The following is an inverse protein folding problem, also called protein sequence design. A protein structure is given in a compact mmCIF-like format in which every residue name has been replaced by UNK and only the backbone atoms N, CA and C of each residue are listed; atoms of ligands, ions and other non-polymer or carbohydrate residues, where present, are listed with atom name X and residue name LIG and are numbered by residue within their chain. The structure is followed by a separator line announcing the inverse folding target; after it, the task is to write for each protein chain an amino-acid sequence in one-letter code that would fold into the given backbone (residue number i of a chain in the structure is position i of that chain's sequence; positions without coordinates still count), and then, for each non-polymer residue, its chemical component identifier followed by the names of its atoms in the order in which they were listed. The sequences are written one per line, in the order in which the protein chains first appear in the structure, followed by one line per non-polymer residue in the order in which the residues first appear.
data_IF_875430562792
#
_entry.id   IF_875430562792
#
_cell.length_a   1.000
_cell.length_b   1.000
_cell.length_c   1.000
_cell.angle_alpha   90.00
_cell.angle_beta   90.00
_cell.angle_gamma   90.00
#
_symmetry.space_group_name_H-M   'P 1'
#
loop_
_entity.id
_entity.type
_entity.pdbx_description
1 polymer ?
#
# COMPACT_ATOMS: atom_id res chain seq x y z
N UNK A 1 2.81 8.56 -35.39
CA UNK A 1 1.74 9.02 -34.19
C UNK A 1 2.67 8.83 -33.18
N UNK A 2 2.90 9.84 -32.72
CA UNK A 2 3.81 9.62 -31.24
C UNK A 2 2.83 10.32 -30.27
N UNK A 3 2.17 8.67 -29.75
CA UNK A 3 1.01 8.94 -28.57
C UNK A 3 2.13 9.86 -27.13
N UNK A 4 1.07 10.80 -27.20
CA UNK A 4 1.20 11.79 -26.38
C UNK A 4 1.24 11.18 -24.83
N UNK A 5 2.45 10.30 -23.93
CA UNK A 5 2.08 9.66 -22.91
C UNK A 5 1.70 11.36 -21.70
N UNK A 6 0.56 10.98 -21.33
CA UNK A 6 -0.19 11.92 -20.70
C UNK A 6 0.46 12.38 -19.33
N UNK A 7 1.10 13.11 -18.80
CA UNK A 7 2.11 13.21 -17.79
C UNK A 7 1.01 12.83 -16.37
N UNK A 8 1.44 11.39 -15.61
CA UNK A 8 0.61 11.43 -14.66
C UNK A 8 0.08 11.94 -13.86
N UNK A 9 -1.15 12.61 -13.51
CA UNK A 9 -1.66 13.68 -12.43
C UNK A 9 -1.05 13.16 -11.21
N UNK A 10 -1.22 14.26 -10.28
CA UNK A 10 -0.35 13.82 -9.01
C UNK A 10 -1.36 12.89 -8.40
N UNK A 11 -0.79 11.89 -7.71
CA UNK A 11 -1.21 10.71 -6.82
C UNK A 11 -2.54 11.49 -5.78
N UNK A 12 -3.50 11.44 -5.98
CA UNK A 12 -4.96 11.69 -5.03
C UNK A 12 -4.78 10.64 -3.37
N UNK A 13 -5.11 10.95 -3.11
CA UNK A 13 -5.44 10.53 -1.50
C UNK A 13 -6.48 9.19 -1.57
N UNK A 14 -7.62 9.37 -2.39
CA UNK A 14 -8.22 8.16 -3.01
C UNK A 14 -7.76 7.09 -3.71
N UNK A 15 -6.58 7.70 -5.20
CA UNK A 15 -5.67 6.46 -5.02
C UNK A 15 -4.90 5.51 -4.37
N UNK A 16 -4.19 6.40 -3.72
CA UNK A 16 -3.67 5.95 -2.57
C UNK A 16 -4.37 4.93 -1.16
N UNK A 17 -6.21 5.34 -1.01
CA UNK A 17 -6.62 3.64 -0.35
C UNK A 17 -6.84 2.53 -1.18
N UNK A 18 -7.39 3.22 -2.30
CA UNK A 18 -7.54 2.17 -3.29
C UNK A 18 -6.16 1.26 -3.21
N UNK A 19 -4.98 1.91 -3.17
CA UNK A 19 -3.10 1.03 -3.48
C UNK A 19 -3.22 0.64 -2.07
N UNK A 20 -3.86 1.00 -1.19
CA UNK A 20 -3.87 0.12 0.29
C UNK A 20 -4.54 -0.90 0.43
N UNK A 21 -5.79 -0.75 -0.21
CA UNK A 21 -6.49 -1.84 -0.19
C UNK A 21 -6.24 -3.34 -1.08
N UNK A 22 -5.64 -2.56 -2.22
CA UNK A 22 -5.31 -3.64 -3.54
C UNK A 22 -4.13 -4.08 -2.65
N UNK A 23 -2.74 -4.00 -1.90
CA UNK A 23 -1.96 -4.46 -1.77
C UNK A 23 -2.33 -5.51 -0.82
N UNK A 24 -3.45 -5.20 0.28
CA UNK A 24 -4.07 -6.16 1.33
C UNK A 24 -4.12 -6.90 0.86
N UNK A 25 -5.31 -6.90 0.20
CA UNK A 25 -6.14 -8.26 -0.88
C UNK A 25 -4.39 -9.37 -1.59
N UNK A 26 -4.04 -8.69 -2.15
CA UNK A 26 -2.93 -9.24 -2.64
C UNK A 26 -2.14 -10.24 -1.58
N UNK A 27 -1.90 -9.35 -0.97
CA UNK A 27 -1.17 -10.06 0.64
C UNK A 27 -1.59 -11.19 1.48
N UNK A 28 -3.25 -11.33 1.12
CA UNK A 28 -3.78 -12.28 1.65
C UNK A 28 -4.17 -13.44 0.62
N UNK A 29 -3.98 -13.23 -0.23
CA UNK A 29 -4.33 -13.89 -1.48
C UNK A 29 -3.68 -15.85 -1.37
N UNK A 30 -3.94 -16.44 -0.17
CA UNK A 30 -2.98 -18.02 -0.07
C UNK A 30 -2.82 -18.94 -1.30
N UNK A 31 -4.27 -18.41 -2.12
CA UNK A 31 -3.83 -19.43 -3.24
C UNK A 31 -2.91 -19.63 -4.06
N UNK A 32 -2.06 -18.38 -4.11
CA UNK A 32 -1.12 -18.42 -5.00
C UNK A 32 0.30 -18.11 -4.29
N UNK A 33 0.96 -19.68 -4.31
CA UNK A 33 2.54 -20.09 -4.07
C UNK A 33 3.34 -18.87 -3.91
N UNK A 34 4.36 -19.65 -3.40
CA UNK A 34 5.71 -18.62 -3.03
C UNK A 34 5.98 -17.84 -4.11
N UNK A 35 5.81 -18.72 -5.30
CA UNK A 35 6.99 -18.83 -6.46
C UNK A 35 6.25 -17.31 -7.45
N UNK A 36 6.03 -16.07 -6.98
CA UNK A 36 5.52 -14.96 -7.73
C UNK A 36 6.24 -13.95 -7.74
N UNK A 37 6.67 -13.92 -9.42
CA UNK A 37 7.47 -12.62 -9.81
C UNK A 37 7.00 -11.78 -9.02
N UNK A 38 7.91 -10.48 -8.58
CA UNK A 38 7.82 -9.39 -8.15
C UNK A 38 6.35 -8.39 -9.25
N UNK A 39 7.08 -8.77 -10.64
CA UNK A 39 6.45 -7.95 -11.58
C UNK A 39 4.82 -8.32 -11.72
N UNK A 40 4.45 -10.06 -11.32
CA UNK A 40 3.57 -10.59 -11.36
C UNK A 40 2.03 -10.17 -10.22
N UNK A 41 3.26 -9.87 -9.11
CA UNK A 41 2.59 -9.21 -7.93
C UNK A 41 1.98 -7.93 -7.86
N UNK A 42 2.77 -6.71 -8.68
CA UNK A 42 2.17 -5.16 -9.18
C UNK A 42 1.53 -5.28 -10.09
N UNK A 43 1.59 -6.33 -11.30
CA UNK A 43 0.61 -6.66 -12.38
C UNK A 43 -0.87 -6.93 -11.72
N UNK A 44 -1.15 -7.90 -10.44
CA UNK A 44 -1.75 -8.45 -10.46
C UNK A 44 -2.92 -6.94 -9.51
N UNK A 45 -1.92 -6.24 -8.76
CA UNK A 45 -2.06 -5.28 -7.76
C UNK A 45 -2.87 -3.68 -8.25
N UNK A 46 -2.27 -3.96 -9.17
CA UNK A 46 -2.57 -2.94 -10.38
C UNK A 46 -3.85 -3.09 -10.89
N UNK A 47 -4.16 -4.02 -11.41
CA UNK A 47 -5.82 -4.52 -12.06
C UNK A 47 -6.66 -4.34 -10.71
N UNK A 48 -6.34 -4.84 -9.24
CA UNK A 48 -7.54 -5.14 -8.52
C UNK A 48 -6.86 -3.41 -7.85
N UNK A 49 -6.14 -2.72 -7.87
CA UNK A 49 -6.54 -1.15 -7.40
C UNK A 49 -7.36 -0.63 -8.59
N UNK A 50 -7.79 -0.59 -9.75
CA UNK A 50 -8.44 -0.22 -10.86
C UNK A 50 -10.10 -0.67 -10.41
N UNK A 51 -10.14 -2.01 -9.96
CA UNK A 51 -11.46 -2.16 -9.07
C UNK A 51 -11.47 -1.49 -7.87
N UNK A 52 -10.86 -1.49 -7.12
CA UNK A 52 -11.42 -0.69 -5.86
C UNK A 52 -11.25 0.70 -6.14
N UNK A 53 -10.98 1.56 -7.07
CA UNK A 53 -11.11 2.37 -7.15
C UNK A 53 -12.21 3.10 -7.90
N UNK A 54 -13.39 3.19 -7.16
CA UNK A 54 -14.89 3.37 -7.33
C UNK A 54 -15.48 4.91 -7.63
N UNK A 55 -14.10 5.51 -8.55
CA UNK A 55 -14.56 6.42 -9.41
C UNK A 55 -14.63 6.47 -11.05
N UNK A 56 -15.18 7.41 -11.07
CA UNK A 56 -15.68 7.78 -13.26
C UNK A 56 -13.77 6.76 -13.54
N UNK A 57 -13.64 6.18 -14.67
CA UNK A 57 -12.23 5.88 -14.59
C UNK A 57 -11.03 6.93 -15.17
N UNK A 58 -10.08 6.52 -14.30
CA UNK A 58 -9.17 7.94 -13.65
C UNK A 58 -8.81 7.93 -14.95
N UNK A 59 -8.33 8.83 -15.84
CA UNK A 59 -8.43 9.42 -16.89
C UNK A 59 -6.35 9.30 -17.15
N UNK A 60 -5.91 8.93 -16.04
CA UNK A 60 -5.13 8.47 -16.07
C UNK A 60 -4.77 6.45 -15.83
N UNK A 61 -4.81 5.83 -16.13
CA UNK A 61 -4.67 4.49 -15.87
C UNK A 61 -3.23 4.07 -15.59
N UNK A 62 -3.42 4.09 -14.15
CA UNK A 62 -1.32 3.82 -13.49
C UNK A 62 -1.33 2.58 -13.56
N UNK A 63 -0.13 2.02 -14.48
CA UNK A 63 0.48 1.17 -14.62
C UNK A 63 1.40 0.60 -13.43
N UNK A 64 1.59 -0.82 -13.63
CA UNK A 64 2.21 -1.51 -11.97
C UNK A 64 3.44 -1.15 -11.67
N UNK A 65 4.30 -0.14 -12.81
CA UNK A 65 5.49 0.30 -12.08
C UNK A 65 5.49 1.89 -11.53
N UNK A 66 4.04 2.14 -11.82
CA UNK A 66 3.53 3.81 -11.31
C UNK A 66 3.28 3.23 -9.88
N UNK A 67 2.35 2.19 -9.51
CA UNK A 67 2.22 1.68 -8.70
C UNK A 67 3.15 1.39 -7.33
N UNK A 68 3.67 0.77 -8.18
CA UNK A 68 5.50 0.07 -7.35
C UNK A 68 5.73 1.49 -6.53
N UNK A 69 6.21 2.15 -7.70
CA UNK A 69 6.85 3.76 -7.42
C UNK A 69 6.48 4.40 -6.43
N UNK A 70 4.92 4.67 -6.08
CA UNK A 70 4.31 5.06 -5.31
C UNK A 70 4.23 4.33 -3.63
N UNK A 71 4.04 3.13 -3.63
CA UNK A 71 4.00 2.14 -2.71
C UNK A 71 5.19 2.44 -2.23
N UNK A 72 6.71 2.17 -2.76
CA UNK A 72 8.17 2.18 -2.07
C UNK A 72 8.59 3.39 -1.38
N UNK A 73 7.80 4.97 -2.42
CA UNK A 73 8.65 5.90 -2.13
C UNK A 73 7.69 7.15 -0.98
N UNK A 74 6.36 6.33 -0.80
CA UNK A 74 5.49 7.10 -0.52
C UNK A 74 4.34 6.28 0.80
N UNK A 75 3.64 5.18 0.00
CA UNK A 75 2.85 4.48 1.16
C UNK A 75 3.72 3.80 2.47
N UNK A 76 4.64 2.79 1.89
CA UNK A 76 5.35 1.88 2.99
C UNK A 76 6.42 2.94 3.64
N UNK A 77 7.21 3.91 3.41
CA UNK A 77 7.48 4.44 4.60
C UNK A 77 6.37 5.38 5.87
N UNK A 78 5.03 5.60 5.18
CA UNK A 78 4.07 6.17 6.18
C UNK A 78 3.75 5.55 6.79
N UNK A 79 3.64 4.01 6.28
CA UNK A 79 2.94 3.03 7.09
C UNK A 79 4.16 2.46 8.23
N UNK A 80 5.51 1.88 7.48
CA UNK A 80 6.29 1.67 8.80
C UNK A 80 6.13 2.92 9.65
N UNK A 81 6.16 4.09 9.80
CA UNK A 81 6.30 5.25 10.75
C UNK A 81 4.96 5.03 11.71
N UNK A 82 3.90 4.47 11.04
CA UNK A 82 2.72 4.51 11.82
C UNK A 82 2.70 3.38 13.16
N UNK A 83 3.31 2.02 11.78
CA UNK A 83 3.73 1.30 13.07
C UNK A 83 4.54 0.96 14.08
N UNK A 84 5.62 1.71 13.75
CA UNK A 84 6.44 2.12 14.54
C UNK A 84 6.11 3.15 16.23
N UNK A 85 5.44 3.78 15.31
CA UNK A 85 4.92 4.72 16.75
C UNK A 85 3.79 3.67 17.79
N UNK A 86 3.25 2.62 17.08
CA UNK A 86 2.30 1.80 17.38
C UNK A 86 3.23 0.72 18.86
N UNK A 87 4.10 0.02 18.14
CA UNK A 87 4.97 -0.46 18.61
C UNK A 87 5.39 0.32 20.22
N UNK A 88 6.08 1.76 19.78
CA UNK A 88 6.53 2.29 21.42
C UNK A 88 5.45 2.68 22.32
N UNK A 89 4.14 3.21 21.15
CA UNK A 89 3.15 3.02 22.91
C UNK A 89 2.89 1.60 23.59
N UNK A 90 2.64 0.88 22.55
CA UNK A 90 2.10 -0.55 23.07
C UNK A 90 3.74 -1.33 24.04
N UNK A 91 4.79 -0.83 23.95
CA UNK A 91 5.93 -1.19 25.06
C UNK A 91 5.67 0.34 26.06
N UNK A 92 5.32 1.03 25.97
CA UNK A 92 5.09 2.07 27.42
C UNK A 92 4.56 1.91 28.00
N UNK A 93 3.15 1.17 27.71
CA UNK A 93 1.79 0.20 28.38
C UNK A 93 2.54 -0.95 29.09
N UNK A 94 3.33 -1.56 28.30
CA UNK A 94 3.65 -2.84 29.33
C UNK A 94 4.60 -2.44 30.51
N UNK A 95 6.01 -1.24 29.97
CA UNK A 95 6.49 -0.61 30.99
C UNK A 95 6.14 -0.05 32.10
N UNK A 96 5.28 0.35 32.44
CA UNK A 96 3.94 1.07 32.98
C UNK A 96 3.35 0.24 33.90
N UNK A 97 2.88 -0.82 33.52
CA UNK A 97 2.05 -2.05 33.86
C UNK A 97 3.67 -2.59 35.16
N UNK A 98 4.53 -2.87 34.42
CA UNK A 98 5.89 -3.58 35.34
C UNK A 98 5.70 -2.94 36.40
N UNK A 99 5.82 -1.32 36.47
CA UNK A 99 6.03 -0.35 37.48
C UNK A 99 5.36 -0.94 38.86
N UNK A 100 3.63 -0.88 38.39
CA UNK A 100 2.46 -0.70 39.48
C UNK A 100 2.81 -2.30 39.79
N UNK A 101 3.02 -3.81 39.72
CA UNK A 101 3.30 -4.69 40.12
C UNK A 101 4.56 -5.10 41.09
N UNK A 102 5.57 -4.00 40.78
CA UNK A 102 6.54 -4.12 42.03
C UNK A 102 6.04 -3.58 43.23
N UNK A 103 5.13 -3.19 43.36
CA UNK A 103 4.75 -2.47 45.11
C UNK A 103 3.87 -3.32 45.56
#
# INVERSE_FOLDING_TARGET
MASSTMKGGAWTQKEDEALCRAYRWVSEDSVRGSSQTREGVWTRLSQKYLEFYEGTTPSNIRNHESCYSRWKKHLQPSLNKWHQALLASASRHENDANYYEKL
#
